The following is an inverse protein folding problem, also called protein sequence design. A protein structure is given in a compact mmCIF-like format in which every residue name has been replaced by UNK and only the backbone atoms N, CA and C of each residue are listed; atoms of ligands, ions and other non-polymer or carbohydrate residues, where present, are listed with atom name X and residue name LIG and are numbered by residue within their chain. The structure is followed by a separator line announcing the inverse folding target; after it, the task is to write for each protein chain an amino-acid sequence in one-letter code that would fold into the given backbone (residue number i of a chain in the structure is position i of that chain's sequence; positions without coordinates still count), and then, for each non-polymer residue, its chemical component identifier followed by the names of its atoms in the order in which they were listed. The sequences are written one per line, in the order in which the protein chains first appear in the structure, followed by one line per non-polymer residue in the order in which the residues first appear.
data_IF_479507588779
#
_entry.id   IF_479507588779
#
_cell.length_a   1.000
_cell.length_b   1.000
_cell.length_c   1.000
_cell.angle_alpha   90.00
_cell.angle_beta   90.00
_cell.angle_gamma   90.00
#
_symmetry.space_group_name_H-M   'P 1'
#
loop_
_entity.id
_entity.type
_entity.pdbx_description
1 polymer ?
#
# COMPACT_ATOMS: atom_id res chain seq x y z
N UNK A 1 -2.61 -25.07 -12.91
CA UNK A 1 -2.97 -24.40 -13.09
C UNK A 1 -4.02 -23.00 -13.14
N UNK A 2 -4.37 -22.80 -11.61
CA UNK A 2 -4.67 -21.55 -10.96
C UNK A 2 -3.78 -20.13 -11.71
N UNK A 3 -2.54 -20.87 -11.78
CA UNK A 3 -1.75 -19.54 -12.17
C UNK A 3 -1.41 -18.96 -13.40
N UNK A 4 -1.84 -20.09 -14.37
CA UNK A 4 -2.08 -20.08 -15.89
C UNK A 4 -3.60 -18.83 -16.06
N UNK A 5 -4.34 -19.62 -15.24
CA UNK A 5 -6.18 -18.81 -15.09
C UNK A 5 -5.64 -17.39 -14.74
N UNK A 6 -4.79 -17.29 -13.70
CA UNK A 6 -4.51 -15.76 -13.03
C UNK A 6 -3.65 -15.01 -14.26
N UNK A 7 -2.59 -15.32 -14.94
CA UNK A 7 -2.46 -15.14 -16.01
C UNK A 7 -3.11 -14.41 -17.39
N UNK A 8 -3.78 -15.32 -17.15
CA UNK A 8 -4.94 -14.89 -18.75
C UNK A 8 -5.75 -14.29 -18.37
N UNK A 9 -6.06 -14.18 -16.88
CA UNK A 9 -6.87 -13.24 -16.61
C UNK A 9 -6.77 -11.65 -16.55
N UNK A 10 -5.35 -11.65 -16.08
CA UNK A 10 -4.83 -10.76 -16.29
C UNK A 10 -5.04 -9.80 -17.56
N UNK A 11 -4.42 -10.88 -18.69
CA UNK A 11 -4.42 -10.56 -19.73
C UNK A 11 -5.35 -10.04 -20.67
N UNK A 12 -6.66 -11.28 -20.81
CA UNK A 12 -7.88 -10.93 -20.89
C UNK A 12 -8.66 -9.65 -20.60
N UNK A 13 -8.28 -9.36 -19.40
CA UNK A 13 -8.92 -8.06 -19.23
C UNK A 13 -8.53 -6.75 -19.50
N UNK A 14 -7.07 -6.65 -20.00
CA UNK A 14 -6.55 -5.49 -20.44
C UNK A 14 -6.87 -5.50 -21.88
N UNK A 15 -6.92 -6.64 -22.51
CA UNK A 15 -7.35 -6.78 -24.11
C UNK A 15 -8.99 -6.56 -24.13
N UNK A 16 -9.42 -6.66 -23.57
CA UNK A 16 -11.06 -6.40 -23.80
C UNK A 16 -12.01 -5.81 -23.13
N UNK A 17 -10.96 -5.06 -21.75
CA UNK A 17 -11.70 -4.04 -21.15
C UNK A 17 -10.90 -2.32 -21.28
N UNK A 18 -10.11 -2.52 -21.74
CA UNK A 18 -8.51 -1.87 -21.84
C UNK A 18 -7.30 -1.54 -20.23
N UNK A 19 -6.32 -1.09 -20.48
CA UNK A 19 -5.39 -0.79 -18.97
C UNK A 19 -6.41 -0.01 -18.34
N UNK A 20 -7.42 0.97 -18.28
CA UNK A 20 -7.74 1.66 -17.34
C UNK A 20 -9.03 0.89 -16.74
N UNK A 21 -9.81 0.00 -17.61
CA UNK A 21 -10.61 -1.02 -17.13
C UNK A 21 -9.98 -2.02 -15.76
N UNK A 22 -9.21 -2.48 -16.33
CA UNK A 22 -8.08 -3.38 -15.43
C UNK A 22 -7.83 -2.59 -14.18
N UNK A 23 -7.48 -1.29 -14.26
CA UNK A 23 -7.17 -0.39 -12.92
C UNK A 23 -8.17 -0.58 -12.24
N UNK A 24 -9.31 -0.19 -12.76
CA UNK A 24 -11.24 -0.15 -12.42
C UNK A 24 -11.19 -1.11 -11.30
N UNK A 25 -10.98 -2.51 -11.91
CA UNK A 25 -11.30 -3.46 -11.25
C UNK A 25 -10.15 -3.38 -10.59
N UNK A 26 -9.04 -3.61 -10.48
CA UNK A 26 -8.54 -4.19 -9.14
C UNK A 26 -8.34 -2.77 -8.27
N UNK A 27 -8.40 -1.64 -7.87
CA UNK A 27 -9.34 -0.65 -6.83
C UNK A 27 -10.32 -1.51 -6.64
N UNK A 28 -11.45 -1.68 -7.47
CA UNK A 28 -12.72 -2.56 -6.73
C UNK A 28 -12.01 -4.05 -6.34
N UNK A 29 -11.21 -4.58 -6.02
CA UNK A 29 -10.93 -5.69 -5.53
C UNK A 29 -10.07 -5.36 -4.04
N UNK A 30 -9.69 -4.15 -4.34
CA UNK A 30 -8.70 -3.81 -2.84
C UNK A 30 -9.91 -2.83 -1.81
N UNK A 31 -10.93 -2.49 -2.12
CA UNK A 31 -12.26 -2.08 -1.41
C UNK A 31 -13.04 -3.07 -1.03
N UNK A 32 -13.59 -4.23 -1.71
CA UNK A 32 -14.00 -5.53 -1.63
C UNK A 32 -13.15 -6.01 -0.32
N UNK A 33 -11.71 -6.40 -0.32
CA UNK A 33 -10.99 -6.71 0.65
C UNK A 33 -11.08 -6.07 1.81
N UNK A 34 -11.44 -4.41 1.52
CA UNK A 34 -11.22 -3.81 2.99
C UNK A 34 -12.42 -3.82 3.59
N UNK A 35 -13.74 -3.91 2.59
CA UNK A 35 -14.98 -4.19 3.41
C UNK A 35 -15.25 -5.35 4.23
N UNK A 36 -14.40 -6.17 3.80
CA UNK A 36 -14.44 -7.49 4.71
C UNK A 36 -13.31 -7.42 6.57
N UNK A 37 -13.25 -6.26 6.39
CA UNK A 37 -12.49 -5.74 7.65
C UNK A 37 -13.52 -4.92 7.94
N UNK A 38 -13.70 -5.53 9.93
CA UNK A 38 -14.39 -4.92 10.63
C UNK A 38 -14.13 -3.31 10.83
N UNK A 39 -14.80 -2.67 11.74
CA UNK A 39 -14.46 -1.37 12.39
C UNK A 39 -13.94 -1.14 13.38
N UNK A 40 -13.00 -0.80 13.63
CA UNK A 40 -11.24 -0.88 14.65
C UNK A 40 -11.61 0.15 15.53
N UNK A 41 -11.54 -0.01 17.14
CA UNK A 41 -10.92 1.58 17.29
C UNK A 41 -9.98 1.13 18.41
N UNK A 42 -9.22 2.38 18.68
CA UNK A 42 -7.81 2.46 19.39
C UNK A 42 -7.65 3.49 20.40
N UNK A 43 -7.45 3.21 21.58
CA UNK A 43 -7.82 4.45 22.36
C UNK A 43 -6.68 5.40 22.60
N UNK A 44 -5.57 5.24 20.91
CA UNK A 44 -4.42 5.68 21.05
C UNK A 44 -3.33 5.04 20.44
N UNK A 45 -2.10 5.52 19.43
CA UNK A 45 -1.06 4.90 18.65
C UNK A 45 -0.28 3.95 19.33
N UNK A 46 0.01 3.85 21.17
CA UNK A 46 0.31 2.75 21.32
C UNK A 46 -0.27 1.55 21.11
N UNK A 47 -1.52 1.98 21.29
CA UNK A 47 -2.43 0.57 21.30
C UNK A 47 -2.77 0.24 20.24
N UNK A 48 -2.63 0.92 19.28
CA UNK A 48 -2.62 0.49 17.68
C UNK A 48 -1.61 -0.29 17.02
N UNK A 49 -0.21 0.25 17.34
CA UNK A 49 1.09 -0.24 16.98
C UNK A 49 0.92 -1.75 18.03
N UNK A 50 0.92 -1.55 18.81
CA UNK A 50 0.67 -3.11 19.91
C UNK A 50 0.05 -4.43 19.24
N UNK A 51 -1.09 -3.47 18.80
CA UNK A 51 -2.12 -4.65 18.46
C UNK A 51 -1.58 -4.77 16.92
N UNK A 52 -1.07 -3.90 15.92
CA UNK A 52 -0.05 -4.30 14.65
C UNK A 52 0.85 -5.44 14.42
N UNK A 53 1.39 -5.20 15.32
CA UNK A 53 2.39 -5.81 16.00
C UNK A 53 2.25 -7.26 15.96
N UNK A 54 0.81 -7.47 16.63
CA UNK A 54 0.67 -8.84 16.74
C UNK A 54 -0.51 -9.26 15.95
N UNK A 55 -0.37 -8.52 15.15
CA UNK A 55 -1.78 -9.48 13.92
C UNK A 55 -3.28 -8.97 14.19
N UNK A 56 -3.33 -8.01 15.00
CA UNK A 56 -4.66 -8.23 15.57
C UNK A 56 -5.46 -6.82 14.79
N UNK A 57 -4.57 -6.14 13.60
CA UNK A 57 -5.26 -5.14 13.17
C UNK A 57 -5.75 -5.05 11.84
N UNK A 58 -6.68 -4.32 10.44
CA UNK A 58 -7.27 -4.68 9.17
C UNK A 58 -5.99 -4.56 8.71
N UNK A 59 -4.67 -4.01 8.59
CA UNK A 59 -3.65 -3.90 7.74
C UNK A 59 -2.49 -5.30 8.25
N UNK A 60 -3.13 -5.83 9.22
CA UNK A 60 -1.89 -7.23 9.44
C UNK A 60 -2.61 -8.45 8.74
N UNK A 61 -3.49 -8.20 7.50
CA UNK A 61 -3.77 -8.92 6.77
C UNK A 61 -2.64 -9.12 5.80
N UNK A 62 -2.35 -8.05 5.04
CA UNK A 62 -0.81 -7.83 4.50
C UNK A 62 0.41 -8.53 4.65
N UNK A 63 0.75 -9.10 6.49
CA UNK A 63 1.76 -9.85 6.42
C UNK A 63 2.89 -8.89 7.74
N UNK A 64 3.82 -9.30 7.62
CA UNK A 64 4.93 -8.38 8.52
C UNK A 64 5.42 -7.09 8.34
N UNK A 65 3.94 -6.44 9.15
CA UNK A 65 3.89 -4.62 9.16
C UNK A 65 5.15 -4.26 10.42
N UNK A 66 5.97 -3.22 9.94
CA UNK A 66 6.70 -3.17 11.17
C UNK A 66 6.62 -1.32 11.27
N UNK A 67 6.11 -0.84 12.23
CA UNK A 67 5.90 0.15 12.43
C UNK A 67 7.08 0.92 13.01
N UNK A 68 7.53 2.12 12.09
CA UNK A 68 8.89 2.91 12.96
C UNK A 68 8.87 3.80 13.27
N UNK A 69 8.35 3.75 14.60
CA UNK A 69 8.56 4.33 15.59
C UNK A 69 8.83 6.20 15.82
N UNK A 70 10.04 5.77 15.49
CA UNK A 70 10.90 6.81 15.48
C UNK A 70 10.45 7.57 14.64
N UNK A 71 9.95 7.42 13.43
CA UNK A 71 9.32 8.24 12.28
C UNK A 71 7.97 8.88 13.06
N UNK A 72 7.94 9.33 14.20
CA UNK A 72 6.48 9.99 14.10
C UNK A 72 6.04 11.13 13.55
N UNK A 73 4.91 11.02 13.20
CA UNK A 73 4.50 12.06 11.99
C UNK A 73 3.69 13.51 13.36
N UNK A 74 4.28 14.49 13.40
CA UNK A 74 3.48 15.61 14.05
C UNK A 74 2.43 16.78 13.44
N UNK A 75 1.39 17.02 13.67
CA UNK A 75 1.18 18.22 13.44
C UNK A 75 1.50 19.97 13.64
N UNK A 76 1.40 20.60 13.18
CA UNK A 76 1.82 22.23 13.77
C UNK A 76 1.70 22.32 15.30
N UNK A 77 1.15 21.69 16.33
CA UNK A 77 1.07 21.72 17.71
C UNK A 77 1.64 20.64 18.37
N UNK A 78 2.40 19.88 17.49
CA UNK A 78 3.60 19.17 18.07
C UNK A 78 2.89 17.60 18.59
N UNK A 79 1.28 17.46 18.50
CA UNK A 79 0.61 16.10 18.82
C UNK A 79 0.78 15.10 17.70
N UNK A 80 1.16 14.15 18.24
CA UNK A 80 1.58 12.87 17.32
C UNK A 80 0.07 12.29 16.60
N UNK A 81 0.07 12.25 15.58
CA UNK A 81 -0.93 12.36 14.22
C UNK A 81 -0.83 10.97 13.41
N UNK A 82 0.51 10.26 13.35
CA UNK A 82 0.27 9.25 12.49
C UNK A 82 2.05 8.69 12.95
N UNK A 83 2.07 7.83 12.09
CA UNK A 83 3.77 7.18 11.71
C UNK A 83 3.98 6.29 10.53
N UNK A 84 4.84 6.18 10.15
CA UNK A 84 5.22 5.71 8.72
C UNK A 84 5.32 4.19 9.45
N UNK A 85 5.19 2.93 8.89
CA UNK A 85 4.93 1.75 8.55
C UNK A 85 5.50 1.14 7.46
N UNK A 86 6.18 -0.53 7.41
CA UNK A 86 7.01 -0.80 6.53
C UNK A 86 6.61 -2.44 6.99
N UNK A 87 6.53 -2.42 5.34
CA UNK A 87 5.82 -3.74 5.01
C UNK A 87 7.14 -4.76 4.51
N UNK A 88 7.62 -5.85 5.18
CA UNK A 88 8.71 -6.49 4.79
C UNK A 88 8.59 -7.37 3.43
N UNK A 89 7.36 -7.92 3.73
CA UNK A 89 7.31 -8.71 1.98
C UNK A 89 5.93 -8.38 1.29
N UNK A 90 5.28 -8.07 -0.01
CA UNK A 90 4.23 -7.72 -0.35
C UNK A 90 3.74 -9.26 -0.67
N UNK A 91 2.48 -9.38 -0.01
CA UNK A 91 1.55 -10.51 0.15
C UNK A 91 1.63 -11.40 -1.26
N UNK A 92 1.57 -10.13 -2.06
CA UNK A 92 1.64 -10.39 -3.69
C UNK A 92 2.91 -11.47 -4.30
N UNK A 93 4.31 -11.38 -3.67
CA UNK A 93 5.43 -12.03 -3.33
C UNK A 93 5.52 -13.61 -4.27
N UNK A 94 4.66 -13.96 -2.76
CA UNK A 94 4.03 -15.78 -3.06
C UNK A 94 3.51 -16.11 -4.60
N UNK A 95 2.54 -15.53 -4.98
CA UNK A 95 2.19 -15.32 -6.22
C UNK A 95 2.68 -15.24 -7.33
N UNK A 96 3.63 -14.24 -7.40
CA UNK A 96 4.40 -13.71 -8.44
C UNK A 96 5.77 -15.12 -8.89
N UNK A 97 5.89 -15.06 -7.61
CA UNK A 97 6.87 -16.27 -7.78
C UNK A 97 6.35 -17.95 -7.92
N UNK A 98 5.16 -18.07 -7.90
CA UNK A 98 4.59 -19.05 -8.51
C UNK A 98 4.30 -19.22 -9.71
N UNK A 99 3.75 -18.28 -10.63
CA UNK A 99 3.54 -17.35 -11.98
C UNK A 99 4.66 -17.58 -12.62
N UNK A 100 5.78 -17.61 -12.02
CA UNK A 100 7.15 -17.58 -12.63
C UNK A 100 7.43 -18.74 -12.33
N UNK A 101 7.85 -19.59 -11.63
CA UNK A 101 7.65 -20.79 -11.35
C UNK A 101 7.22 -22.34 -12.54
N UNK A 102 5.47 -21.86 -13.01
CA UNK A 102 4.41 -22.69 -13.31
C UNK A 102 4.44 -22.15 -14.72
N UNK A 103 4.42 -20.93 -15.02
CA UNK A 103 3.91 -20.50 -16.34
C UNK A 103 5.10 -19.38 -17.12
N UNK A 104 6.59 -19.16 -16.40
CA UNK A 104 7.15 -18.46 -16.58
C UNK A 104 7.12 -17.08 -16.14
N UNK A 105 6.66 -16.19 -16.72
CA UNK A 105 6.31 -14.54 -16.01
C UNK A 105 5.29 -14.47 -16.24
N UNK A 106 5.22 -12.81 -15.81
CA UNK A 106 3.76 -12.47 -15.76
C UNK A 106 3.20 -11.81 -17.10
N UNK A 107 1.99 -11.18 -17.17
CA UNK A 107 1.52 -11.32 -18.72
C UNK A 107 1.85 -9.54 -19.33
N UNK A 108 2.15 -9.25 -20.20
CA UNK A 108 2.66 -8.47 -20.41
C UNK A 108 1.69 -7.17 -20.11
N UNK A 109 0.11 -7.02 -20.12
CA UNK A 109 -0.37 -6.08 -19.70
C UNK A 109 -0.12 -6.13 -17.71
N UNK A 110 0.50 -6.77 -16.91
CA UNK A 110 1.30 -6.10 -15.66
C UNK A 110 1.74 -4.87 -15.91
N UNK A 111 2.77 -4.98 -16.63
CA UNK A 111 3.34 -3.69 -17.02
C UNK A 111 2.68 -2.47 -17.24
N UNK A 112 1.84 -2.74 -18.28
CA UNK A 112 1.18 -1.79 -19.07
C UNK A 112 -0.08 -0.67 -17.82
N UNK A 113 -0.48 -2.00 -16.89
CA UNK A 113 -1.45 -1.58 -16.01
C UNK A 113 -0.52 -0.47 -15.07
N UNK A 114 0.56 -1.42 -14.28
CA UNK A 114 1.67 0.01 -13.49
C UNK A 114 1.76 1.06 -13.93
N UNK A 115 2.33 1.14 -15.73
CA UNK A 115 2.85 2.06 -16.22
C UNK A 115 1.51 3.19 -16.34
N UNK A 116 0.53 2.62 -17.30
CA UNK A 116 -0.74 3.60 -16.58
C UNK A 116 -1.38 3.88 -15.41
N UNK A 117 -1.39 2.99 -14.46
CA UNK A 117 -1.62 4.14 -13.04
C UNK A 117 -0.68 4.84 -12.65
N UNK A 118 0.60 4.59 -13.00
CA UNK A 118 1.57 5.75 -12.23
C UNK A 118 1.27 7.63 -13.13
N UNK A 119 0.95 6.54 -14.58
CA UNK A 119 0.64 7.96 -15.32
C UNK A 119 -0.48 8.97 -15.11
N UNK A 120 -1.60 8.09 -14.79
CA UNK A 120 -2.89 8.50 -14.39
C UNK A 120 -3.76 8.69 -13.03
N UNK A 121 -2.77 8.02 -12.54
CA UNK A 121 -3.88 8.06 -10.48
C UNK A 121 -2.53 8.13 -9.85
N UNK A 122 -1.27 7.26 -9.69
CA UNK A 122 -0.32 7.97 -8.75
C UNK A 122 0.70 7.06 -8.94
N UNK A 123 2.02 7.95 -8.99
CA UNK A 123 3.53 7.19 -9.61
C UNK A 123 4.25 6.39 -8.37
N UNK A 124 3.39 5.32 -8.44
CA UNK A 124 3.65 4.29 -6.85
C UNK A 124 3.52 3.05 -7.40
N UNK A 125 3.54 2.23 -7.93
CA UNK A 125 2.90 1.43 -8.63
C UNK A 125 4.30 0.66 -9.25
N UNK A 126 4.49 -0.89 -9.09
CA UNK A 126 5.81 -1.38 -9.55
C UNK A 126 5.54 -2.64 -10.74
N UNK A 127 4.17 -2.95 -10.35
CA UNK A 127 3.14 -4.13 -10.70
C UNK A 127 1.87 -4.02 -10.32
N UNK A 128 0.91 -4.38 -11.26
CA UNK A 128 -0.04 -4.39 -11.22
C UNK A 128 -1.14 -4.64 -10.16
N UNK A 129 -0.83 -5.49 -8.83
CA UNK A 129 -0.91 -6.05 -7.72
C UNK A 129 -0.51 -4.57 -6.76
N UNK A 130 -0.15 -3.58 -7.23
CA UNK A 130 0.25 -2.49 -6.26
C UNK A 130 -1.08 -1.69 -6.08
N UNK A 131 -1.91 -1.36 -7.24
CA UNK A 131 -3.03 -1.29 -7.41
C UNK A 131 -4.37 -1.43 -7.00
N UNK A 132 -4.20 -2.92 -6.15
CA UNK A 132 -4.64 -3.40 -5.23
C UNK A 132 -4.45 -2.90 -4.04
N UNK A 133 -3.45 -3.15 -3.47
CA UNK A 133 -2.54 -2.62 -2.37
C UNK A 133 -2.64 -1.38 -2.02
N UNK A 134 -2.76 -0.47 -2.70
CA UNK A 134 -3.19 1.29 -2.32
C UNK A 134 -4.56 1.13 -1.91
N UNK A 135 -4.94 0.86 -2.78
CA UNK A 135 -6.38 0.93 -2.30
C UNK A 135 -6.76 0.03 -1.44
N UNK A 136 -6.73 -0.90 -1.02
CA UNK A 136 -6.71 -1.71 0.36
C UNK A 136 -6.60 -0.53 1.29
N UNK A 137 -5.66 -0.20 1.34
CA UNK A 137 -5.04 0.76 2.56
C UNK A 137 -5.25 1.97 2.81
N UNK A 138 -6.04 2.73 1.76
CA UNK A 138 -6.64 4.00 2.05
C UNK A 138 -8.10 3.34 2.40
N UNK A 139 -8.86 2.18 1.94
CA UNK A 139 -10.31 2.11 2.22
C UNK A 139 -10.18 1.35 4.28
N UNK A 140 -9.26 0.79 3.74
CA UNK A 140 -8.96 -0.15 5.43
C UNK A 140 -9.26 0.65 6.57
N UNK A 141 -7.89 1.90 6.24
CA UNK A 141 -8.03 3.13 7.09
C UNK A 141 -8.92 3.88 7.31
N UNK A 142 -9.91 3.87 6.99
CA UNK A 142 -11.56 4.84 6.72
C UNK A 142 -12.03 3.85 8.17
N UNK A 143 -12.17 2.71 7.85
CA UNK A 143 -12.52 1.64 9.10
C UNK A 143 -11.84 1.76 10.20
N UNK A 144 -10.89 2.34 10.81
CA UNK A 144 -9.73 1.94 11.96
C UNK A 144 -10.29 3.49 12.99
N UNK A 145 -10.16 3.55 13.52
CA UNK A 145 -10.34 5.01 14.47
C UNK A 145 -9.47 4.91 15.72
N UNK A 146 -8.57 6.33 15.52
CA UNK A 146 -7.63 6.40 17.13
C UNK A 146 -8.28 7.72 18.01
N UNK A 147 -8.57 7.42 18.69
CA UNK A 147 -8.97 8.63 19.81
C UNK A 147 -9.86 9.15 19.51
N UNK A 148 -10.78 8.12 18.47
CA UNK A 148 -12.37 8.49 17.91
C UNK A 148 -11.70 9.45 16.60
N UNK A 149 -10.99 9.42 15.83
CA UNK A 149 -10.35 10.28 14.38
C UNK A 149 -10.42 9.29 13.86
N UNK A 150 -10.85 9.55 12.25
CA UNK A 150 -11.05 8.48 11.41
C UNK A 150 -9.26 8.96 10.73
N UNK A 151 -8.69 7.23 10.19
CA UNK A 151 -7.67 7.39 9.44
C UNK A 151 -7.74 7.69 7.94
N UNK A 152 -6.14 8.26 7.58
CA UNK A 152 -5.94 8.04 6.51
C UNK A 152 -4.58 7.38 5.84
N UNK A 153 -4.78 6.46 5.19
CA UNK A 153 -3.33 6.00 4.39
C UNK A 153 -2.81 6.25 3.00
N UNK A 154 -1.28 6.52 3.20
CA UNK A 154 -0.41 7.22 2.11
C UNK A 154 0.63 6.42 1.68
N UNK A 155 0.84 5.99 0.78
CA UNK A 155 1.83 4.94 -0.46
C UNK A 155 2.96 6.07 -0.08
N UNK A 156 4.37 5.68 0.33
CA UNK A 156 5.45 6.54 0.04
C UNK A 156 6.36 5.87 -0.58
N UNK A 157 6.42 4.88 -0.52
CA UNK A 157 7.19 3.99 -1.52
C UNK A 157 7.40 2.60 -1.89
N UNK A 158 7.60 1.62 -2.82
CA UNK A 158 7.61 0.27 -2.83
C UNK A 158 8.80 -0.27 -3.63
N UNK A 159 8.96 -1.11 -3.80
CA UNK A 159 10.13 -2.03 -4.36
C UNK A 159 9.32 -3.27 -5.12
N UNK A 160 9.75 -3.80 -5.74
CA UNK A 160 9.14 -4.69 -6.43
C UNK A 160 9.92 -5.98 -6.23
N UNK A 161 9.39 -6.74 -6.93
CA UNK A 161 10.45 -8.49 -6.38
C UNK A 161 11.25 -8.44 -7.63
N UNK A 162 11.95 -8.09 -8.48
CA UNK A 162 13.01 -7.49 -9.47
C UNK A 162 13.64 -6.42 -8.85
N UNK A 163 13.36 -5.73 -7.68
CA UNK A 163 14.64 -4.60 -7.41
C UNK A 163 14.08 -2.98 -7.94
N UNK A 164 13.27 -3.18 -8.88
CA UNK A 164 12.93 -1.58 -9.03
C UNK A 164 11.82 -1.29 -8.20
N UNK A 165 12.07 -0.21 -8.05
CA UNK A 165 11.37 0.66 -6.87
C UNK A 165 10.83 1.71 -7.42
N UNK A 166 9.56 2.94 -6.71
CA UNK A 166 9.12 3.48 -7.28
C UNK A 166 8.77 4.46 -5.74
N UNK A 167 8.71 6.10 -5.57
CA UNK A 167 8.66 6.59 -4.57
C UNK A 167 7.71 7.75 -5.04
N UNK A 168 6.73 8.31 -3.91
CA UNK A 168 5.73 9.46 -3.92
C UNK A 168 6.52 10.37 -3.53
N UNK A 169 6.98 11.36 -4.51
CA UNK A 169 7.46 12.54 -4.04
C UNK A 169 5.86 12.94 -3.20
N UNK A 170 5.14 13.29 -3.78
CA UNK A 170 3.61 14.21 -3.65
C UNK A 170 3.48 13.48 -2.39
N UNK A 171 3.33 12.50 -1.77
CA UNK A 171 3.42 12.20 -0.25
C UNK A 171 4.10 12.61 0.73
N UNK A 172 5.14 11.81 0.02
CA UNK A 172 6.72 13.08 0.75
C UNK A 172 6.77 14.33 1.12
N UNK A 173 6.41 14.99 0.43
CA UNK A 173 6.17 16.47 0.36
C UNK A 173 5.49 16.92 1.54
N UNK A 174 3.77 16.34 1.18
CA UNK A 174 3.12 16.24 2.37
C UNK A 174 3.26 16.35 3.63
N UNK A 175 3.96 14.89 3.77
CA UNK A 175 5.00 14.54 5.42
C UNK A 175 5.70 15.55 5.04
N UNK A 176 6.58 16.28 4.77
CA UNK A 176 8.36 16.75 5.27
C UNK A 176 9.13 15.66 5.65
N UNK A 177 9.17 14.60 4.48
CA UNK A 177 10.38 13.44 4.84
C UNK A 177 11.13 13.34 3.83
N UNK A 178 12.28 13.30 3.86
CA UNK A 178 13.51 13.60 2.57
C UNK A 178 12.84 11.98 2.25
N UNK A 179 13.36 12.26 0.85
CA UNK A 179 12.84 11.07 0.01
C UNK A 179 14.31 10.02 0.01
N UNK A 180 15.23 10.31 0.58
CA UNK A 180 16.65 9.61 0.65
C UNK A 180 16.40 8.64 1.75
N UNK A 181 15.67 9.13 2.58
CA UNK A 181 15.52 8.21 4.10
C UNK A 181 14.42 7.19 3.59
N UNK A 182 13.16 7.33 2.97
CA UNK A 182 12.71 6.41 2.62
C UNK A 182 12.99 5.22 1.37
N UNK A 183 13.86 5.96 0.43
CA UNK A 183 14.47 5.09 -0.26
C UNK A 183 15.25 4.27 0.33
N UNK A 184 16.16 4.23 1.31
CA UNK A 184 17.27 3.40 2.13
C UNK A 184 16.34 2.36 2.98
N UNK A 185 15.07 2.69 3.03
CA UNK A 185 13.99 1.70 3.80
C UNK A 185 13.73 0.33 2.95
N UNK A 186 13.61 1.03 1.53
CA UNK A 186 13.35 -0.08 0.88
C UNK A 186 14.38 -1.35 0.53
N UNK A 187 15.61 -1.26 1.05
CA UNK A 187 16.43 -2.22 1.32
C UNK A 187 15.76 -3.30 2.16
N UNK A 188 15.56 -3.20 2.79
CA UNK A 188 14.80 -4.13 4.33
C UNK A 188 13.22 -4.27 3.53
N UNK A 189 12.47 -3.34 3.31
CA UNK A 189 11.03 -3.53 2.89
C UNK A 189 10.67 -3.48 1.74
N UNK A 190 9.46 -3.95 1.46
CA UNK A 190 8.77 -3.68 0.18
C UNK A 190 7.41 -2.99 -0.24
N UNK A 191 7.61 -2.45 0.92
CA UNK A 191 6.37 -1.22 0.73
C UNK A 191 6.44 -0.01 1.89
N UNK A 192 6.33 0.86 1.82
CA UNK A 192 6.55 1.97 2.93
C UNK A 192 5.50 3.23 2.72
N UNK A 193 4.98 3.25 4.00
CA UNK A 193 3.57 3.94 3.85
C UNK A 193 3.33 4.48 5.28
N UNK A 194 2.61 5.64 5.28
CA UNK A 194 1.78 6.20 6.29
C UNK A 194 0.69 6.27 6.87
N UNK A 195 0.43 5.47 7.90
CA UNK A 195 -1.06 5.80 8.51
C UNK A 195 -1.09 7.16 9.83
N UNK A 196 -2.38 8.01 9.51
CA UNK A 196 -2.27 9.37 10.06
C UNK A 196 -3.66 9.64 10.44
N UNK A 197 -3.97 10.46 11.16
CA UNK A 197 -5.62 10.92 11.65
C UNK A 197 -5.90 11.98 9.82
N UNK A 198 -7.12 11.46 9.65
CA UNK A 198 -7.27 12.27 8.29
C UNK A 198 -7.66 13.86 9.01
N UNK A 199 -6.94 14.72 8.17
CA UNK A 199 -7.18 15.81 7.92
C UNK A 199 -6.39 16.41 8.99
N UNK A 200 -5.34 16.16 9.58
CA UNK A 200 -4.40 16.44 10.11
C UNK A 200 -3.30 17.41 9.70
N UNK A 201 -3.18 18.65 10.12
CA UNK A 201 -2.52 19.68 10.01
C UNK A 201 -1.24 19.93 10.30
N UNK A 202 -0.33 19.37 8.87
CA UNK A 202 1.72 19.36 8.99
C UNK A 202 2.21 20.54 8.98
N UNK A 203 3.03 20.30 9.43
CA UNK A 203 4.11 21.52 9.66
C UNK A 203 4.65 21.04 8.17
N UNK A 204 4.81 21.63 7.15
CA UNK A 204 4.97 22.06 5.98
C UNK A 204 3.97 21.84 4.59
N UNK A 205 2.60 21.69 5.17
CA UNK A 205 1.47 21.38 4.25
C UNK A 205 1.12 23.21 3.74
#
# INVERSE_FOLDING_TARGET
MLDVALVSLIQDMSEKAGVDGTIQYWQRVGENLARRIGKEAYMGWPSFNVALREGRTGFSIEGDVTPLTDLAITDVDGDVVGYIYALKQCVFVPTILRVRYSVGELPRADRAVAEEYNNSVHDIAVCNFCVIHEKFREEVAKNITIAGQHLESLLLATRGFTGETKISERNLKKLGINPEHVRSLLRNYECVYAIMMKGAKLKGA
#
